data_IF_685962743831
#
_entry.id   IF_685962743831
#
_cell.length_a   1.000
_cell.length_b   1.000
_cell.length_c   1.000
_cell.angle_alpha   90.00
_cell.angle_beta   90.00
_cell.angle_gamma   90.00
#
_symmetry.space_group_name_H-M   'P 1'
#
loop_
_entity.id
_entity.type
_entity.pdbx_description
1 polymer ?
#
# COMPACT_ATOMS: atom_id res chain seq x y z
N UNK A 1 2.84 -54.03 42.84
CA UNK A 1 2.87 -52.87 42.84
C UNK A 1 3.56 -51.90 41.83
N UNK A 2 2.52 -51.92 40.62
CA UNK A 2 3.47 -51.11 39.55
C UNK A 2 3.19 -49.86 39.56
N UNK A 3 3.75 -49.22 39.38
CA UNK A 3 4.27 -47.23 39.28
C UNK A 3 3.59 -47.13 37.99
N UNK A 4 2.33 -46.18 37.84
CA UNK A 4 2.01 -45.62 36.41
C UNK A 4 3.32 -44.92 35.57
N UNK A 5 3.64 -45.15 34.78
CA UNK A 5 4.35 -43.96 33.50
C UNK A 5 3.62 -42.85 33.45
N UNK A 6 4.26 -41.52 33.43
CA UNK A 6 3.51 -40.69 33.18
C UNK A 6 4.00 -40.20 31.87
N UNK A 7 3.26 -40.33 30.98
CA UNK A 7 3.61 -40.04 29.28
C UNK A 7 3.48 -38.46 29.10
N UNK A 8 4.17 -37.52 28.93
CA UNK A 8 4.29 -36.11 28.85
C UNK A 8 3.61 -36.22 27.44
N UNK A 9 2.59 -35.62 26.99
CA UNK A 9 2.08 -35.54 25.36
C UNK A 9 2.80 -33.89 25.55
N UNK A 10 3.92 -34.18 24.35
CA UNK A 10 4.60 -32.23 23.77
C UNK A 10 3.53 -32.07 22.87
N UNK A 11 2.44 -31.10 23.06
CA UNK A 11 1.48 -30.55 22.17
C UNK A 11 2.56 -29.95 20.99
N UNK A 12 2.96 -30.37 19.95
CA UNK A 12 3.64 -29.58 19.23
C UNK A 12 2.57 -27.97 18.55
N UNK A 13 2.54 -27.36 19.26
CA UNK A 13 1.84 -26.02 18.47
C UNK A 13 2.22 -25.87 17.49
N UNK A 14 1.95 -25.90 16.03
CA UNK A 14 2.23 -25.58 14.96
C UNK A 14 1.94 -24.40 14.94
N UNK A 15 2.91 -23.69 15.10
CA UNK A 15 2.81 -21.87 14.54
C UNK A 15 2.54 -21.98 13.42
N UNK A 16 1.30 -21.26 13.07
CA UNK A 16 0.74 -21.43 11.44
C UNK A 16 1.70 -20.10 11.43
N UNK A 17 2.51 -19.74 10.60
CA UNK A 17 3.23 -18.49 10.42
C UNK A 17 2.43 -18.07 9.16
N UNK A 18 1.24 -16.98 10.04
CA UNK A 18 1.01 -16.02 8.83
C UNK A 18 2.16 -15.05 8.09
N UNK A 19 2.54 -15.34 6.76
CA UNK A 19 3.18 -14.84 6.21
C UNK A 19 2.51 -13.69 5.35
N UNK A 20 3.24 -12.49 5.44
CA UNK A 20 2.76 -11.33 4.70
C UNK A 20 2.25 -11.82 2.96
N UNK A 21 0.58 -11.22 2.67
CA UNK A 21 0.76 -11.63 1.24
C UNK A 21 0.84 -10.96 0.32
N UNK A 22 1.51 -10.76 -0.87
CA UNK A 22 2.00 -10.11 -2.07
C UNK A 22 1.00 -10.46 -3.56
N UNK A 23 -0.06 -9.64 -3.58
CA UNK A 23 -0.66 -9.44 -4.73
C UNK A 23 -0.21 -8.65 -5.80
N UNK A 24 0.64 -9.54 -7.27
CA UNK A 24 0.80 -8.80 -8.25
C UNK A 24 -0.42 -8.55 -9.02
N UNK A 25 -1.11 -7.60 -9.40
CA UNK A 25 -2.81 -7.57 -9.95
C UNK A 25 -2.34 -7.89 -11.75
N UNK A 26 -1.32 -7.49 -12.16
CA UNK A 26 -0.76 -7.77 -13.61
C UNK A 26 -0.17 -9.48 -13.76
N UNK A 27 -0.26 -10.30 -12.91
CA UNK A 27 -0.24 -11.68 -13.01
C UNK A 27 -1.26 -12.32 -14.00
N UNK A 28 -2.40 -11.57 -14.12
CA UNK A 28 -3.47 -11.95 -14.63
C UNK A 28 -3.44 -10.91 -15.53
N UNK A 29 -3.35 -11.34 -17.25
CA UNK A 29 -3.45 -10.17 -18.19
C UNK A 29 -4.74 -9.49 -17.87
N UNK A 30 -4.42 -8.16 -18.04
CA UNK A 30 -5.53 -7.49 -18.30
C UNK A 30 -5.18 -5.96 -18.71
N UNK A 31 -6.17 -4.73 -18.66
CA UNK A 31 -6.28 -3.17 -18.77
C UNK A 31 -4.62 -2.74 -17.81
N UNK A 32 -4.50 -3.07 -16.53
CA UNK A 32 -3.63 -3.24 -16.35
C UNK A 32 -2.26 -3.25 -16.81
N UNK A 33 -1.50 -4.25 -17.73
CA UNK A 33 -0.60 -4.55 -18.58
C UNK A 33 -0.47 -3.28 -19.24
N UNK A 34 -1.68 -2.96 -20.10
CA UNK A 34 -1.54 -1.72 -20.69
C UNK A 34 -0.92 -0.30 -19.99
N UNK A 35 -1.67 0.06 -19.34
CA UNK A 35 -1.32 1.06 -18.49
C UNK A 35 -0.02 1.39 -17.88
N UNK A 36 0.40 -0.23 -17.49
CA UNK A 36 2.04 -0.61 -17.12
C UNK A 36 3.12 0.12 -18.19
N UNK A 37 2.45 -0.71 -19.54
CA UNK A 37 2.85 -0.27 -20.61
C UNK A 37 3.53 1.22 -21.08
N UNK A 38 2.22 1.72 -21.24
CA UNK A 38 2.02 2.94 -21.15
C UNK A 38 3.00 4.05 -20.21
N UNK A 39 3.01 3.99 -18.40
CA UNK A 39 3.93 4.33 -17.95
C UNK A 39 5.68 4.24 -17.97
N UNK A 40 5.51 2.80 -18.56
CA UNK A 40 7.00 2.14 -19.02
C UNK A 40 7.54 3.47 -19.64
N UNK A 41 7.07 3.71 -21.11
CA UNK A 41 7.55 4.04 -22.30
C UNK A 41 7.80 5.76 -22.58
N UNK A 42 8.95 5.65 -22.60
CA UNK A 42 10.22 7.26 -22.31
C UNK A 42 9.32 8.25 -23.53
N UNK A 43 8.70 7.63 -24.19
CA UNK A 43 7.34 8.83 -25.20
C UNK A 43 6.73 9.55 -24.78
N UNK A 44 5.45 8.33 -23.92
CA UNK A 44 4.58 8.21 -23.73
C UNK A 44 4.81 8.86 -22.25
N UNK A 45 5.48 9.06 -21.02
CA UNK A 45 5.52 9.80 -19.54
C UNK A 45 6.00 11.08 -20.00
N UNK A 46 6.95 11.37 -21.40
CA UNK A 46 6.72 13.28 -21.72
C UNK A 46 5.10 13.95 -21.38
N UNK A 47 4.38 13.21 -21.66
CA UNK A 47 3.16 14.17 -21.13
C UNK A 47 2.18 13.38 -19.65
N UNK A 48 2.66 14.17 -18.81
CA UNK A 48 2.31 14.43 -17.68
C UNK A 48 0.93 14.24 -17.09
N UNK A 49 -0.06 14.67 -18.24
CA UNK A 49 -1.18 14.71 -17.88
C UNK A 49 -1.43 12.61 -17.87
N UNK A 50 -1.30 12.23 -19.35
CA UNK A 50 -1.66 10.85 -19.16
C UNK A 50 -1.17 10.02 -17.86
N UNK A 51 0.64 10.02 -18.05
CA UNK A 51 1.10 9.51 -16.94
C UNK A 51 0.15 9.86 -15.46
N UNK A 52 -0.11 10.38 -15.34
CA UNK A 52 -1.11 10.72 -14.13
C UNK A 52 -2.04 10.02 -14.13
N UNK A 53 -2.95 10.23 -15.45
CA UNK A 53 -3.88 9.45 -15.56
C UNK A 53 -3.92 7.90 -15.32
N UNK A 54 -2.70 7.30 -15.95
CA UNK A 54 -2.91 5.89 -16.09
C UNK A 54 -2.27 5.51 -14.39
N UNK A 55 -1.51 6.09 -13.51
CA UNK A 55 -1.39 6.15 -12.18
C UNK A 55 -2.93 5.95 -11.61
N UNK A 56 -3.71 6.94 -11.77
CA UNK A 56 -5.36 6.65 -11.46
C UNK A 56 -5.87 5.57 -11.66
N UNK A 57 -6.01 5.48 -12.48
CA UNK A 57 -6.36 4.15 -13.61
C UNK A 57 -6.14 3.04 -12.59
N UNK A 58 -4.79 3.06 -12.12
CA UNK A 58 -3.92 1.79 -12.00
C UNK A 58 -4.07 1.75 -9.90
N UNK A 59 -5.01 2.71 -9.80
CA UNK A 59 -5.04 3.45 -8.09
C UNK A 59 -6.78 2.48 -8.13
N UNK A 60 -7.60 2.46 -9.34
CA UNK A 60 -8.95 2.46 -9.67
C UNK A 60 -9.35 0.96 -9.48
N UNK A 61 -8.69 0.16 -10.48
CA UNK A 61 -8.20 -1.21 -10.99
C UNK A 61 -7.66 -1.89 -9.45
N UNK A 62 -6.86 -1.49 -8.08
CA UNK A 62 -6.36 -2.11 -7.31
C UNK A 62 -7.40 -1.64 -6.10
N UNK A 63 -8.23 -0.67 -6.13
CA UNK A 63 -8.87 -0.21 -5.73
C UNK A 63 -10.33 -1.35 -5.69
N UNK A 64 -10.68 -1.79 -6.36
CA UNK A 64 -11.58 -3.18 -6.97
C UNK A 64 -10.72 -4.21 -6.54
N UNK A 65 -9.66 -4.45 -7.00
CA UNK A 65 -9.52 -5.57 -5.97
C UNK A 65 -9.22 -5.95 -5.08
N UNK A 66 -8.66 -5.25 -4.31
CA UNK A 66 -8.63 -4.27 -2.58
C UNK A 66 -10.08 -4.58 -2.08
N UNK A 67 -11.16 -4.53 -2.70
CA UNK A 67 -12.51 -4.24 -2.13
C UNK A 67 -12.98 -5.55 -1.91
N UNK A 68 -12.34 -6.56 -2.62
CA UNK A 68 -12.87 -8.33 -2.61
C UNK A 68 -12.18 -9.03 -1.34
N UNK A 69 -11.74 -8.00 -0.64
CA UNK A 69 -11.06 -8.60 0.62
C UNK A 69 -11.66 -7.88 1.83
N UNK A 70 -12.11 -6.71 1.59
CA UNK A 70 -13.15 -5.62 2.82
C UNK A 70 -14.06 -6.97 3.67
N UNK A 71 -14.59 -6.49 5.15
CA UNK A 71 -15.19 -7.27 5.66
C UNK A 71 -17.14 -6.92 4.42
N UNK A 72 -17.77 -7.36 4.50
CA UNK A 72 -19.19 -7.24 4.14
C UNK A 72 -20.47 -7.28 5.16
N UNK A 73 -21.50 -6.92 5.13
CA UNK A 73 -22.16 -6.63 6.01
C UNK A 73 -23.51 -7.26 5.22
N UNK A 74 -24.46 -7.26 5.23
CA UNK A 74 -26.27 -7.77 4.74
C UNK A 74 -26.55 -6.77 5.12
N UNK A 75 -27.36 -5.52 3.91
CA UNK A 75 -28.05 -4.58 4.11
C UNK A 75 -29.43 -4.99 3.17
N UNK A 76 -30.41 -4.43 3.65
CA UNK A 76 -31.79 -4.57 2.85
C UNK A 76 -32.13 -3.02 2.96
N UNK A 77 -32.03 -2.91 1.09
CA UNK A 77 -31.78 -1.64 0.67
C UNK A 77 -33.66 -1.47 0.20
N UNK A 78 -33.84 -0.15 -0.24
CA UNK A 78 -35.64 -0.36 -0.54
C UNK A 78 -35.15 0.24 -1.86
N UNK A 79 -36.23 -0.41 -2.83
CA UNK A 79 -35.86 0.55 -4.27
C UNK A 79 -37.35 0.81 -4.65
N UNK A 80 -37.18 1.33 -6.05
CA UNK A 80 -38.78 1.96 -6.27
C UNK A 80 -40.08 0.45 -6.47
N UNK A 81 -39.54 -0.52 -6.63
CA UNK A 81 -40.09 -1.78 -6.97
C UNK A 81 -40.46 -2.73 -5.74
N UNK A 82 -39.61 -2.36 -4.91
CA UNK A 82 -39.99 -3.69 -3.77
C UNK A 82 -38.45 -3.46 -2.52
N UNK A 83 -38.14 -4.35 -1.68
CA UNK A 83 -37.07 -4.28 -1.13
C UNK A 83 -36.11 -5.37 -1.75
N UNK A 84 -34.80 -5.34 -1.30
CA UNK A 84 -33.60 -6.24 -2.14
C UNK A 84 -32.25 -6.45 -0.69
N UNK A 85 -32.34 -7.53 -0.79
CA UNK A 85 -31.12 -7.45 0.16
C UNK A 85 -30.36 -7.76 -0.38
N UNK A 86 -28.77 -7.10 -0.10
CA UNK A 86 -27.36 -6.74 -0.85
C UNK A 86 -26.56 -6.92 0.54
N UNK A 87 -25.28 -7.71 0.06
CA UNK A 87 -23.71 -7.51 0.93
C UNK A 87 -23.27 -6.15 0.54
N UNK A 88 -23.05 -5.29 1.12
CA UNK A 88 -22.52 -4.07 1.40
C UNK A 88 -20.89 -4.17 1.92
N UNK A 89 -19.66 -3.26 1.64
CA UNK A 89 -18.70 -2.85 2.48
C UNK A 89 -19.11 -2.41 3.70
N UNK A 90 -18.28 -3.44 4.49
CA UNK A 90 -18.37 -2.59 6.13
C UNK A 90 -17.21 -2.03 6.91
N UNK A 91 -15.95 -1.99 6.28
CA UNK A 91 -14.76 -1.22 6.92
C UNK A 91 -14.92 0.31 6.65
N UNK A 92 -14.22 0.53 7.70
CA UNK A 92 -14.46 2.65 7.92
C UNK A 92 -12.91 2.23 7.02
N UNK A 93 -12.64 3.22 5.78
CA UNK A 93 -11.57 2.88 5.09
C UNK A 93 -10.58 3.97 5.52
N UNK A 94 -9.73 4.16 5.68
CA UNK A 94 -8.80 5.11 5.74
C UNK A 94 -7.32 4.84 4.57
N UNK A 95 -7.47 6.16 3.55
CA UNK A 95 -6.74 5.99 2.52
C UNK A 95 -5.43 7.12 2.86
N UNK A 96 -4.23 7.13 2.81
CA UNK A 96 -3.43 7.37 3.29
C UNK A 96 -2.32 7.42 2.16
N UNK A 97 -1.45 8.76 1.89
CA UNK A 97 -0.89 8.78 1.01
C UNK A 97 0.65 9.75 1.28
N UNK A 98 1.64 9.34 0.37
CA UNK A 98 3.12 10.06 0.50
C UNK A 98 3.01 10.80 -0.50
N UNK A 99 3.26 12.01 -0.29
CA UNK A 99 3.70 13.42 -1.21
C UNK A 99 5.19 12.96 -1.60
N UNK A 100 4.98 13.26 -2.92
CA UNK A 100 4.45 13.86 -4.44
C UNK A 100 3.39 13.17 -4.61
N UNK A 101 4.23 12.35 -5.26
CA UNK A 101 3.64 11.28 -6.74
C UNK A 101 2.48 10.36 -6.15
N UNK A 102 2.06 10.07 -4.87
CA UNK A 102 1.15 9.34 -4.58
C UNK A 102 -0.22 9.91 -4.81
N UNK A 103 -0.23 11.04 -4.80
CA UNK A 103 -1.68 12.18 -5.07
C UNK A 103 -2.66 11.53 -5.95
N UNK A 104 -1.85 11.22 -7.44
CA UNK A 104 -2.73 10.86 -8.62
C UNK A 104 -3.18 9.44 -8.04
N UNK A 105 -2.57 8.45 -7.28
CA UNK A 105 -2.83 6.93 -7.27
C UNK A 105 -3.68 7.36 -6.18
N UNK A 106 -4.07 7.56 -4.74
CA UNK A 106 -4.53 8.17 -3.97
C UNK A 106 -5.98 8.46 -4.23
N UNK A 107 -5.84 9.50 -5.21
CA UNK A 107 -7.35 9.60 -6.31
C UNK A 107 -7.77 8.51 -7.00
N UNK A 108 -7.51 7.40 -7.37
CA UNK A 108 -7.83 6.43 -8.11
C UNK A 108 -8.71 5.92 -6.76
N UNK A 109 -7.99 5.92 -5.67
CA UNK A 109 -8.66 4.92 -4.55
C UNK A 109 -9.81 5.57 -4.42
N UNK A 110 -9.65 7.07 -4.41
CA UNK A 110 -10.99 7.73 -3.57
C UNK A 110 -12.43 7.76 -4.71
N UNK A 111 -11.55 7.59 -6.07
CA UNK A 111 -12.93 7.12 -6.96
C UNK A 111 -13.45 5.52 -6.90
N UNK A 112 -13.03 5.20 -6.20
CA UNK A 112 -13.65 4.08 -5.88
C UNK A 112 -14.50 3.52 -3.89
N UNK A 113 -13.59 4.42 -3.48
CA UNK A 113 -13.91 4.26 -1.72
C UNK A 113 -14.33 6.02 -1.57
N UNK A 114 -15.53 5.90 -2.13
CA UNK A 114 -16.35 7.50 -2.10
C UNK A 114 -16.25 8.16 -0.72
N UNK A 115 -16.65 7.22 0.59
CA UNK A 115 -16.53 7.21 1.86
C UNK A 115 -15.69 6.93 2.41
N UNK A 116 -14.35 6.96 2.22
CA UNK A 116 -13.10 6.61 2.66
C UNK A 116 -12.61 7.90 3.29
N UNK A 117 -12.00 7.68 4.71
CA UNK A 117 -11.43 9.59 4.91
C UNK A 117 -10.13 9.42 4.73
N UNK A 118 -9.29 10.50 4.19
CA UNK A 118 -8.07 10.30 4.06
C UNK A 118 -6.64 10.68 4.76
N UNK A 119 -5.52 10.70 4.55
CA UNK A 119 -4.45 10.69 5.84
C UNK A 119 -3.61 11.35 4.30
N UNK A 120 -2.66 12.08 4.82
CA UNK A 120 -1.42 12.72 4.16
C UNK A 120 -0.27 12.89 4.68
N UNK A 121 0.77 12.52 4.49
CA UNK A 121 2.52 12.72 4.73
C UNK A 121 3.45 13.15 3.84
N UNK A 122 4.00 14.43 3.74
CA UNK A 122 5.52 14.87 3.78
C UNK A 122 6.37 14.39 4.52
N UNK A 123 7.41 13.62 4.76
CA UNK A 123 8.59 12.83 5.24
C UNK A 123 9.91 12.92 4.47
N UNK A 124 10.94 13.03 5.16
CA UNK A 124 11.95 12.46 4.79
C UNK A 124 13.06 12.11 5.79
N UNK A 125 14.26 11.44 5.51
CA UNK A 125 15.39 11.11 6.37
C UNK A 125 16.36 12.11 5.96
N UNK A 126 16.23 12.62 7.68
CA UNK A 126 17.47 13.70 7.96
C UNK A 126 18.56 13.47 9.09
N UNK A 127 19.86 13.88 8.99
CA UNK A 127 20.21 13.42 10.07
C UNK A 127 20.52 13.86 11.41
N UNK A 128 20.25 13.96 12.44
CA UNK A 128 19.85 14.81 13.78
C UNK A 128 20.79 15.16 14.04
N UNK A 129 22.52 14.30 14.15
CA UNK A 129 23.37 14.52 14.84
C UNK A 129 24.65 14.97 13.78
N UNK A 130 25.18 16.33 14.14
CA UNK A 130 26.49 16.66 13.23
C UNK A 130 27.42 15.98 12.65
N UNK A 131 27.70 14.87 13.24
CA UNK A 131 28.63 13.80 13.02
C UNK A 131 27.32 12.81 11.84
N UNK A 132 26.64 13.32 11.39
CA UNK A 132 26.27 12.15 10.22
C UNK A 132 25.88 10.63 10.74
N UNK A 133 25.85 10.49 11.90
CA UNK A 133 25.81 8.89 12.75
C UNK A 133 24.07 8.54 12.77
N UNK A 134 23.23 9.28 13.48
CA UNK A 134 22.48 8.97 13.40
C UNK A 134 21.20 9.83 12.47
N UNK A 135 20.03 8.64 11.92
CA UNK A 135 19.19 9.61 11.11
C UNK A 135 17.82 9.48 11.87
N UNK A 136 17.25 10.71 11.47
CA UNK A 136 16.05 11.00 12.41
C UNK A 136 15.18 10.72 11.36
N UNK A 137 13.68 10.82 11.44
CA UNK A 137 12.59 10.89 10.62
C UNK A 137 12.24 12.42 10.77
N UNK A 138 12.51 13.54 9.60
CA UNK A 138 11.35 14.78 9.70
C UNK A 138 10.22 14.78 9.02
N UNK A 139 9.60 15.01 9.72
CA UNK A 139 8.18 14.96 9.12
C UNK A 139 7.58 16.77 9.10
N UNK A 140 7.76 17.03 8.03
CA UNK A 140 7.02 17.78 7.88
C UNK A 140 5.65 18.54 7.48
N UNK A 141 4.77 17.49 7.16
CA UNK A 141 3.31 17.95 7.32
C UNK A 141 2.69 16.24 7.27
N UNK A 142 1.88 16.26 8.65
CA UNK A 142 0.74 15.35 8.71
C UNK A 142 -0.04 15.63 8.82
N UNK A 143 -1.40 15.24 8.70
CA UNK A 143 -2.88 14.91 8.83
C UNK A 143 -3.04 13.61 8.53
N UNK A 144 -3.74 13.22 9.50
CA UNK A 144 -4.61 11.95 9.40
C UNK A 144 -5.63 12.00 10.65
N UNK A 145 -6.98 10.97 10.10
CA UNK A 145 -8.02 10.58 11.33
C UNK A 145 -6.95 9.51 12.44
N UNK A 146 -8.34 9.44 13.66
CA UNK A 146 -8.18 8.30 13.96
C UNK A 146 -8.09 7.28 13.14
N UNK A 147 -7.21 6.16 13.45
CA UNK A 147 -6.92 4.98 12.54
C UNK A 147 -7.52 3.62 13.51
N UNK A 148 -7.88 4.22 14.31
CA UNK A 148 -8.07 2.61 15.95
C UNK A 148 -9.43 1.80 15.08
N UNK A 149 -9.34 0.75 14.89
CA UNK A 149 -9.96 -0.36 14.48
C UNK A 149 -9.80 -0.12 12.74
N UNK A 150 -9.53 0.58 12.04
CA UNK A 150 -10.05 0.96 10.79
C UNK A 150 -8.85 0.00 9.86
N UNK A 151 -9.61 -0.18 8.34
CA UNK A 151 -8.53 -0.29 7.19
C UNK A 151 -7.89 0.57 6.64
N UNK A 152 -6.59 0.56 7.28
CA UNK A 152 -5.58 1.76 6.35
C UNK A 152 -5.08 1.30 5.18
N UNK A 153 -5.20 1.76 3.88
CA UNK A 153 -4.43 1.70 2.65
C UNK A 153 -3.29 3.22 2.24
N UNK A 154 -2.18 2.39 2.39
CA UNK A 154 -1.04 3.28 2.63
C UNK A 154 -0.83 3.24 0.66
N UNK A 155 -1.15 4.36 -0.01
CA UNK A 155 -0.58 4.18 -1.68
C UNK A 155 0.51 5.40 -1.84
N UNK A 156 1.04 4.71 -2.46
CA UNK A 156 2.68 5.39 -2.94
C UNK A 156 2.56 5.00 -4.37
N UNK A 157 3.10 5.27 -5.40
CA UNK A 157 3.30 4.50 -6.75
C UNK A 157 4.69 3.85 -6.64
N UNK A 158 5.33 3.96 -6.33
CA UNK A 158 7.08 3.59 -6.11
C UNK A 158 7.44 2.47 -4.79
N UNK A 159 7.49 1.56 -4.89
CA UNK A 159 7.91 0.80 -3.42
C UNK A 159 9.36 0.34 -3.78
N UNK A 160 10.56 0.99 -3.82
CA UNK A 160 11.24 0.67 -4.20
C UNK A 160 12.39 0.34 -2.67
N UNK A 161 13.16 1.11 -1.99
CA UNK A 161 13.98 0.88 -1.10
C UNK A 161 12.71 0.52 0.31
N UNK A 162 11.84 0.87 -0.04
CA UNK A 162 10.72 0.88 1.03
C UNK A 162 11.03 1.71 2.43
N UNK A 163 11.84 2.34 2.37
CA UNK A 163 12.09 3.71 3.45
C UNK A 163 11.30 4.39 3.42
N UNK A 164 10.41 4.98 2.31
CA UNK A 164 9.36 6.01 2.45
C UNK A 164 8.13 5.61 3.07
N UNK A 165 7.81 4.09 2.77
CA UNK A 165 6.56 3.73 2.86
C UNK A 165 6.22 3.01 4.69
N UNK A 166 8.02 2.65 5.25
CA UNK A 166 8.27 2.66 6.52
C UNK A 166 7.94 4.07 7.39
N UNK A 167 8.43 5.53 6.94
CA UNK A 167 8.14 6.68 7.30
C UNK A 167 6.81 6.88 7.27
N UNK A 168 6.09 6.75 6.34
CA UNK A 168 4.61 7.04 6.46
C UNK A 168 3.56 6.11 7.36
N UNK A 169 3.77 5.04 7.16
CA UNK A 169 3.48 3.64 8.55
C UNK A 169 3.61 4.64 9.69
N UNK A 170 4.80 4.60 10.15
CA UNK A 170 5.43 5.02 11.41
C UNK A 170 5.07 6.58 12.02
N UNK A 171 4.80 7.48 10.57
CA UNK A 171 3.88 8.42 10.77
C UNK A 171 2.38 8.64 11.42
N UNK A 172 1.77 7.92 10.32
CA UNK A 172 0.42 7.68 10.34
C UNK A 172 -0.13 7.02 12.01
N UNK A 173 0.87 5.54 11.81
CA UNK A 173 -0.01 4.55 13.50
C UNK A 173 0.33 5.35 14.87
N UNK A 174 0.88 6.88 14.69
CA UNK A 174 0.71 7.71 15.96
C UNK A 174 -0.38 7.95 16.13
N UNK A 175 -1.71 8.09 15.39
CA UNK A 175 -2.95 8.34 15.00
C UNK A 175 -3.72 6.89 15.41
N UNK A 176 -3.08 6.15 15.56
CA UNK A 176 -3.96 5.01 16.29
C UNK A 176 -3.15 3.60 15.58
N UNK A 177 -3.90 2.61 15.87
CA UNK A 177 -3.78 0.95 15.40
C UNK A 177 -4.82 0.22 14.46
N UNK A 178 -4.67 0.39 13.19
CA UNK A 178 -5.36 -0.17 11.87
C UNK A 178 -5.64 -1.69 12.20
N UNK A 179 -6.78 -2.03 12.31
CA UNK A 179 -7.10 -3.81 12.21
C UNK A 179 -6.55 -4.13 11.01
N UNK A 180 -6.30 -3.80 9.73
CA UNK A 180 -5.61 -4.40 9.12
C UNK A 180 -4.77 -3.32 7.66
N UNK A 181 -3.38 -3.02 7.17
CA UNK A 181 -3.02 -2.59 6.15
C UNK A 181 -2.71 -3.34 5.08
N UNK A 182 -2.98 -2.15 4.10
CA UNK A 182 -2.90 -2.66 2.49
C UNK A 182 -1.97 -1.83 2.10
N UNK A 183 -0.81 -1.99 1.71
CA UNK A 183 0.69 -1.55 1.21
C UNK A 183 0.38 -1.45 -0.44
N UNK A 184 -0.22 -0.67 -1.00
CA UNK A 184 -0.33 -0.26 -2.52
C UNK A 184 0.83 0.75 -3.07
N UNK A 185 1.14 -0.29 -4.47
CA UNK A 185 2.22 0.51 -5.27
C UNK A 185 1.99 0.19 -6.70
N UNK A 186 2.21 1.15 -7.56
CA UNK A 186 2.19 0.87 -8.90
C UNK A 186 3.41 0.20 -9.34
N UNK A 187 4.68 0.13 -8.51
CA UNK A 187 5.72 -0.62 -8.46
C UNK A 187 6.42 -0.55 -7.71
N UNK A 188 7.22 -1.79 -7.78
CA UNK A 188 7.55 -2.50 -6.53
C UNK A 188 9.11 -2.98 -7.25
N UNK A 189 10.45 -3.26 -6.04
CA UNK A 189 11.61 -4.02 -6.07
C UNK A 189 11.37 -4.93 -4.74
N UNK A 190 12.03 -5.75 -5.10
CA UNK A 190 12.47 -7.34 -4.26
C UNK A 190 12.94 -6.31 -2.74
N UNK A 191 13.84 -5.59 -2.81
CA UNK A 191 13.96 -4.98 -1.69
C UNK A 191 13.44 -4.31 -0.88
N UNK A 192 12.26 -3.45 -1.67
CA UNK A 192 11.23 -2.37 -1.00
C UNK A 192 10.24 -3.37 -0.24
N UNK A 193 10.08 -4.49 -0.68
CA UNK A 193 8.78 -5.61 -0.56
C UNK A 193 9.73 -6.20 0.86
N UNK A 194 10.89 -6.47 0.69
CA UNK A 194 11.60 -7.20 1.58
C UNK A 194 11.60 -6.18 2.90
N UNK A 195 11.65 -5.29 3.06
CA UNK A 195 11.85 -3.77 3.80
C UNK A 195 10.49 -4.10 4.71
N UNK A 196 9.41 -3.52 3.52
CA UNK A 196 7.74 -4.17 4.49
C UNK A 196 7.73 -5.04 5.49
N UNK A 197 8.07 -6.36 4.49
CA UNK A 197 7.88 -7.25 5.46
C UNK A 197 8.75 -7.38 6.80
N UNK A 198 9.47 -6.57 7.26
CA UNK A 198 10.51 -6.97 8.15
C UNK A 198 10.22 -5.14 9.16
N UNK A 199 9.34 -4.47 8.48
CA UNK A 199 9.01 -3.34 9.79
C UNK A 199 7.49 -3.25 9.62
N UNK A 200 6.85 -3.92 9.06
CA UNK A 200 5.43 -3.69 8.98
C UNK A 200 4.82 -4.89 9.97
N UNK A 201 3.59 -5.23 10.54
CA UNK A 201 2.92 -6.64 11.05
C UNK A 201 2.43 -7.77 10.11
N UNK A 202 3.35 -8.69 10.21
CA UNK A 202 3.23 -9.95 9.63
C UNK A 202 1.61 -10.12 9.23
N UNK A 203 1.03 -10.05 10.31
CA UNK A 203 -0.15 -11.01 10.31
C UNK A 203 -1.97 -9.86 9.82
N UNK A 204 -1.10 -8.96 9.49
CA UNK A 204 -2.25 -7.63 9.41
C UNK A 204 -1.61 -6.61 8.28
N UNK A 205 -0.87 -7.41 7.69
CA UNK A 205 -0.30 -6.55 6.23
C UNK A 205 -0.72 -7.18 4.91
N UNK A 206 -1.08 -6.60 3.85
CA UNK A 206 -1.04 -7.43 2.51
C UNK A 206 -0.89 -6.25 1.68
N UNK A 207 0.43 -6.51 0.94
CA UNK A 207 1.19 -5.80 -0.18
C UNK A 207 0.59 -5.69 -1.53
N UNK A 208 0.15 -4.93 -2.31
CA UNK A 208 -0.31 -4.84 -3.78
C UNK A 208 0.71 -4.23 -4.67
N UNK A 209 0.68 -4.67 -5.92
CA UNK A 209 1.55 -4.47 -6.70
C UNK A 209 0.90 -4.45 -8.31
N UNK A 210 0.81 -3.17 -8.92
CA UNK A 210 0.73 -3.57 -10.23
C UNK A 210 1.83 -4.09 -11.13
N UNK A 211 2.89 -4.15 -10.82
CA UNK A 211 4.62 -4.53 -10.98
C UNK A 211 5.37 -5.03 -10.40
N UNK A 212 6.30 -5.96 -9.88
CA UNK A 212 7.16 -6.32 -9.46
C UNK A 212 8.53 -6.60 -10.83
N UNK A 213 9.13 -5.32 -10.17
CA UNK A 213 10.76 -5.54 -10.89
C UNK A 213 11.42 -5.96 -10.97
N UNK A 214 13.05 -6.19 -11.20
CA UNK A 214 13.76 -7.31 -10.76
C UNK A 214 15.21 -6.95 -9.55
N UNK A 215 15.30 -5.27 -9.73
CA UNK A 215 15.85 -5.19 -8.80
C UNK A 215 16.15 -3.35 -8.55
N UNK A 216 17.00 -2.98 -7.64
CA UNK A 216 17.46 -1.69 -7.78
C UNK A 216 18.84 -1.35 -8.47
N UNK A 217 18.95 -0.36 -8.75
CA UNK A 217 20.47 0.29 -9.55
C UNK A 217 21.13 0.77 -8.77
N UNK A 218 22.50 1.39 -8.82
CA UNK A 218 23.45 1.87 -7.82
C UNK A 218 22.49 3.22 -7.23
N UNK A 219 21.75 3.89 -7.72
CA UNK A 219 21.10 5.15 -7.55
C UNK A 219 19.96 4.61 -6.85
N UNK A 220 19.50 3.53 -6.74
CA UNK A 220 18.29 2.98 -5.55
C UNK A 220 17.15 3.07 -6.65
N UNK A 221 16.77 3.08 -7.74
CA UNK A 221 15.65 3.47 -9.17
C UNK A 221 15.51 1.94 -9.16
N UNK A 222 14.31 1.47 -9.45
CA UNK A 222 13.69 0.23 -10.17
C UNK A 222 14.01 0.13 -11.44
N UNK A 223 14.30 -1.27 -11.69
CA UNK A 223 15.18 -1.65 -13.14
C UNK A 223 13.90 -2.97 -13.17
N UNK A 224 13.42 -2.84 -14.89
CA UNK A 224 13.45 -1.43 -15.45
C UNK A 224 13.12 -0.57 -15.09
N UNK A 225 12.17 -0.99 -14.74
CA UNK A 225 11.60 0.52 -13.85
C UNK A 225 10.09 1.30 -14.47
N UNK A 226 10.45 2.73 -14.33
CA UNK A 226 9.38 3.87 -15.02
C UNK A 226 9.87 5.31 -14.82
N UNK A 227 11.44 5.41 -14.49
CA UNK A 227 11.92 6.64 -13.58
C UNK A 227 11.25 6.99 -12.61
N UNK A 228 11.50 8.43 -12.23
CA UNK A 228 10.87 9.40 -10.63
C UNK A 228 9.80 9.37 -10.87
N UNK A 229 8.43 9.01 -10.60
CA UNK A 229 6.85 9.12 -11.00
C UNK A 229 7.31 10.53 -10.33
N UNK A 230 7.50 11.04 -9.00
CA UNK A 230 7.23 12.07 -8.55
C UNK A 230 7.37 13.39 -9.94
N UNK A 231 8.71 13.35 -10.10
CA UNK A 231 9.10 14.25 -11.33
C UNK A 231 8.52 13.85 -12.86
N UNK A 232 7.69 12.93 -13.02
CA UNK A 232 6.84 12.69 -14.30
C UNK A 232 5.51 13.08 -13.77
N UNK A 233 5.25 12.89 -12.55
CA UNK A 233 3.71 13.72 -12.43
C UNK A 233 3.61 15.52 -12.47
N UNK A 234 4.59 15.83 -11.98
CA UNK A 234 5.08 17.23 -11.45
C UNK A 234 5.56 17.70 -12.08
N UNK A 235 7.12 17.48 -12.73
CA UNK A 235 8.49 18.18 -13.16
C UNK A 235 9.36 18.16 -11.76
N UNK A 236 10.74 18.56 -12.75
CA UNK A 236 11.97 17.95 -11.54
C UNK A 236 11.89 18.83 -10.29
N UNK A 237 12.12 18.26 -9.61
CA UNK A 237 12.38 18.90 -8.09
C UNK A 237 13.78 20.08 -8.29
N UNK A 238 13.94 21.79 -7.26
CA UNK A 238 14.66 22.34 -7.71
C UNK A 238 15.95 22.29 -6.76
#
# INVERSE_FOLDING_TARGET
MQKPSLFLTFAFINKISFQMEIINISDNCSVVNLYMAELRDKNYQKNRLLFRNNVTRIGELMAYEISKTLDYEKKTVETPLGKCDTMLPSDDIVLATIFRAGLPFHTGFLNVFDHATSAFVSAYREYVDEAHTEVGIHVEYLAAPDLTGKTLIIADPMLATGGSMELGYKAFTTHGTPKHIHVAAVIAAPEGIEHVRQTFPDDKTTIWCAAIDQELNENKYIVPGLGDAGDLCYGSKI
#
